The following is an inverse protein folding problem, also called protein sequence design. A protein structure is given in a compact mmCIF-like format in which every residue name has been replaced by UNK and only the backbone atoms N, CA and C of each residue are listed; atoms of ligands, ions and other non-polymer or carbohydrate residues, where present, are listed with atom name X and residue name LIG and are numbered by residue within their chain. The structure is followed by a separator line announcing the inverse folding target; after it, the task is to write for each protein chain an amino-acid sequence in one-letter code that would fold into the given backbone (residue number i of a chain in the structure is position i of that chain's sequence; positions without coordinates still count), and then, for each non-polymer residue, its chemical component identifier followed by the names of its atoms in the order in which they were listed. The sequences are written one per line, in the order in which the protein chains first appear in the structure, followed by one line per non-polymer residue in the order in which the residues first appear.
data_IF_557389221288
#
_entry.id   IF_557389221288
#
_cell.length_a   1.000
_cell.length_b   1.000
_cell.length_c   1.000
_cell.angle_alpha   90.00
_cell.angle_beta   90.00
_cell.angle_gamma   90.00
#
_symmetry.space_group_name_H-M   'P 1'
#
loop_
_entity.id
_entity.type
_entity.pdbx_description
1 polymer ?
#
# COMPACT_ATOMS: atom_id res chain seq x y z
N UNK A 1 9.92 -0.02 -17.46
CA UNK A 1 9.63 -1.23 -17.31
C UNK A 1 10.69 -1.98 -17.55
N UNK A 2 10.96 -2.29 -18.75
CA UNK A 2 11.76 -2.87 -19.46
C UNK A 2 12.99 -2.39 -19.11
N UNK A 3 13.12 -1.09 -18.85
CA UNK A 3 15.06 -0.19 -18.33
C UNK A 3 15.13 -0.78 -16.97
N UNK A 4 13.81 -1.08 -15.97
CA UNK A 4 14.22 -0.51 -14.94
C UNK A 4 14.53 -2.51 -14.22
N UNK A 5 14.15 -3.26 -15.53
CA UNK A 5 14.63 -4.72 -15.59
C UNK A 5 15.47 -5.15 -15.91
N UNK A 6 16.75 -4.36 -17.05
CA UNK A 6 17.56 -4.51 -17.21
C UNK A 6 18.68 -3.80 -16.15
N UNK A 7 18.31 -2.59 -16.12
CA UNK A 7 19.13 -2.06 -14.75
C UNK A 7 19.34 -2.87 -13.68
N UNK A 8 18.19 -3.75 -13.46
CA UNK A 8 18.54 -5.06 -11.80
C UNK A 8 18.65 -6.23 -12.47
N UNK A 9 19.18 -6.60 -13.68
CA UNK A 9 19.67 -7.53 -14.38
C UNK A 9 21.25 -7.01 -14.03
N UNK A 10 21.22 -5.95 -14.71
CA UNK A 10 23.27 -5.53 -14.37
C UNK A 10 23.49 -5.44 -13.40
N UNK A 11 23.16 -4.44 -12.05
CA UNK A 11 23.11 -4.93 -11.35
C UNK A 11 22.93 -5.42 -10.13
N UNK A 12 22.96 -6.99 -10.92
CA UNK A 12 22.85 -8.50 -9.97
C UNK A 12 22.07 -8.29 -9.22
N UNK A 13 21.03 -7.89 -9.02
CA UNK A 13 20.29 -7.92 -8.30
C UNK A 13 19.24 -9.23 -7.97
N UNK A 14 19.51 -10.08 -7.19
CA UNK A 14 19.18 -12.13 -7.48
C UNK A 14 17.86 -11.59 -7.79
N UNK A 15 17.16 -12.64 -8.47
CA UNK A 15 15.90 -12.50 -8.76
C UNK A 15 15.06 -11.65 -9.69
N UNK A 16 16.03 -10.97 -10.01
CA UNK A 16 15.16 -9.29 -10.59
C UNK A 16 14.19 -10.32 -11.98
N UNK A 17 14.81 -10.76 -12.12
CA UNK A 17 13.96 -11.63 -13.77
C UNK A 17 12.69 -12.36 -13.38
N UNK A 18 12.72 -13.14 -12.60
CA UNK A 18 11.72 -14.32 -12.04
C UNK A 18 10.83 -13.28 -11.00
N UNK A 19 11.01 -12.56 -10.62
CA UNK A 19 10.07 -11.47 -10.02
C UNK A 19 9.30 -10.53 -10.70
N UNK A 20 9.88 -9.87 -12.05
CA UNK A 20 9.27 -9.07 -12.39
C UNK A 20 8.48 -9.94 -13.46
N UNK A 21 8.79 -11.48 -14.07
CA UNK A 21 7.81 -12.48 -14.61
C UNK A 21 7.07 -12.76 -13.50
N UNK A 22 6.84 -13.02 -12.67
CA UNK A 22 5.87 -13.06 -11.72
C UNK A 22 4.98 -11.80 -11.28
N UNK A 23 5.32 -10.93 -11.51
CA UNK A 23 4.13 -9.67 -11.01
C UNK A 23 3.92 -9.32 -12.36
N UNK A 24 4.52 -9.66 -13.35
CA UNK A 24 3.70 -8.40 -14.93
C UNK A 24 3.14 -9.50 -15.82
N UNK A 25 3.92 -10.81 -16.08
CA UNK A 25 3.61 -12.04 -16.63
C UNK A 25 2.58 -12.35 -16.47
N UNK A 26 1.25 -12.35 -17.78
CA UNK A 26 0.78 -13.60 -17.53
C UNK A 26 1.08 -15.17 -17.35
N UNK A 27 0.84 -16.06 -16.18
CA UNK A 27 1.58 -17.30 -16.53
C UNK A 27 -0.03 -18.13 -16.13
N UNK A 28 0.11 -19.40 -16.49
CA UNK A 28 -0.47 -20.62 -16.45
C UNK A 28 -1.06 -21.26 -15.19
N UNK A 29 -0.57 -20.10 -14.14
CA UNK A 29 -0.86 -20.73 -12.48
C UNK A 29 -1.93 -19.72 -12.39
N UNK A 30 -2.77 -18.62 -13.33
CA UNK A 30 -3.76 -18.00 -13.10
C UNK A 30 -4.99 -18.62 -13.55
N UNK A 31 -5.00 -19.74 -14.36
CA UNK A 31 -5.57 -20.87 -15.07
C UNK A 31 -6.17 -21.90 -14.30
N UNK A 32 -4.48 -22.03 -13.37
CA UNK A 32 -5.05 -23.18 -12.41
C UNK A 32 -6.49 -22.94 -11.45
N UNK A 33 -7.23 -23.50 -11.32
CA UNK A 33 -8.33 -23.51 -10.17
C UNK A 33 -7.71 -23.67 -9.09
N UNK A 34 -7.06 -22.59 -8.09
CA UNK A 34 -7.22 -22.89 -6.92
C UNK A 34 -8.41 -22.94 -6.03
N UNK A 35 -9.15 -24.14 -5.47
CA UNK A 35 -10.38 -23.69 -5.12
C UNK A 35 -9.85 -23.39 -3.39
N UNK A 36 -9.69 -21.97 -3.52
CA UNK A 36 -9.63 -21.24 -2.38
C UNK A 36 -10.91 -20.29 -2.19
N UNK A 37 -11.79 -21.14 -0.78
CA UNK A 37 -13.01 -20.44 -0.43
C UNK A 37 -12.99 -19.19 0.29
N UNK A 38 -11.36 -18.25 0.58
CA UNK A 38 -11.30 -17.17 0.46
C UNK A 38 -11.20 -15.86 -0.82
N UNK A 39 -11.12 -16.43 -1.64
CA UNK A 39 -10.57 -16.08 -3.28
C UNK A 39 -12.14 -16.08 -3.77
N UNK A 40 -12.21 -14.07 -3.77
CA UNK A 40 -13.14 -13.59 -4.29
C UNK A 40 -12.95 -13.10 -5.18
N UNK A 41 -13.50 -12.14 -6.46
CA UNK A 41 -13.48 -11.50 -7.43
C UNK A 41 -13.44 -9.65 -6.72
N UNK A 42 -14.47 -9.44 -5.40
CA UNK A 42 -14.61 -8.50 -4.39
C UNK A 42 -14.09 -9.05 -3.18
N UNK A 43 -12.96 -9.96 -3.29
CA UNK A 43 -12.40 -10.50 -1.72
C UNK A 43 -12.49 -9.39 -0.93
N UNK A 44 -12.54 -8.24 -0.57
CA UNK A 44 -12.65 -6.87 0.36
C UNK A 44 -14.11 -6.21 0.39
N UNK A 45 -14.74 -6.17 -0.77
CA UNK A 45 -15.79 -6.10 -0.35
C UNK A 45 -15.89 -4.11 -0.86
N UNK A 46 -14.90 -3.90 -2.12
CA UNK A 46 -14.47 -2.89 -2.06
C UNK A 46 -16.18 -1.89 -3.15
N UNK A 47 -16.84 -3.20 -3.55
CA UNK A 47 -18.14 -2.75 -4.65
C UNK A 47 -19.52 -2.59 -3.69
N UNK A 48 -19.42 -3.41 -2.23
CA UNK A 48 -20.76 -3.33 -1.61
C UNK A 48 -21.45 -2.17 -1.37
N UNK A 49 -22.74 -2.06 -0.98
CA UNK A 49 -23.30 -0.68 -1.77
C UNK A 49 -23.38 0.03 -0.09
N UNK A 50 -22.78 -0.61 0.89
CA UNK A 50 -22.48 -0.06 2.97
C UNK A 50 -21.06 0.32 2.33
N UNK A 51 -19.84 -0.09 1.85
CA UNK A 51 -19.33 0.92 1.36
C UNK A 51 -18.53 1.39 -0.02
N UNK A 52 -19.58 0.92 -0.52
CA UNK A 52 -19.41 1.76 -2.40
C UNK A 52 -20.60 2.81 -2.78
N UNK A 53 -21.14 3.49 -1.55
CA UNK A 53 -22.37 4.27 -1.58
C UNK A 53 -22.72 5.30 -2.82
N UNK A 54 -21.44 5.38 -3.72
CA UNK A 54 -21.58 5.98 -5.24
C UNK A 54 -20.35 5.33 -5.79
N UNK A 55 -20.39 5.54 -7.25
CA UNK A 55 -19.79 4.44 -8.09
C UNK A 55 -18.52 4.69 -7.77
N UNK A 56 -17.70 5.97 -7.48
CA UNK A 56 -16.36 6.22 -7.48
C UNK A 56 -15.53 6.18 -5.80
N UNK A 57 -16.41 5.66 -4.97
CA UNK A 57 -15.45 5.93 -4.18
C UNK A 57 -16.08 4.76 -3.05
N UNK A 58 -15.10 4.17 -2.60
CA UNK A 58 -14.71 3.47 -1.45
C UNK A 58 -14.86 3.94 0.20
N UNK A 59 -15.49 3.33 0.90
CA UNK A 59 -15.58 4.21 2.50
C UNK A 59 -15.62 2.99 3.18
N UNK A 60 -14.57 2.02 3.61
CA UNK A 60 -14.62 1.68 4.90
C UNK A 60 -14.14 1.90 6.04
N UNK A 61 -14.19 3.89 6.09
CA UNK A 61 -13.85 3.75 7.54
C UNK A 61 -14.08 5.40 7.70
N UNK A 62 -15.08 5.68 8.55
CA UNK A 62 -15.50 6.85 9.27
C UNK A 62 -15.12 8.30 8.40
N UNK A 63 -13.46 8.53 8.71
CA UNK A 63 -12.39 9.74 8.62
C UNK A 63 -11.83 9.74 7.22
N UNK A 64 -12.48 8.60 6.00
CA UNK A 64 -10.82 8.69 5.46
C UNK A 64 -11.80 7.39 3.89
N UNK A 65 -11.69 8.41 2.63
CA UNK A 65 -12.03 7.37 1.36
C UNK A 65 -11.15 7.51 0.63
N UNK A 66 -11.66 5.91 0.03
CA UNK A 66 -10.88 5.93 -1.64
C UNK A 66 -11.68 6.46 -2.42
N UNK A 67 -10.93 7.50 -3.52
CA UNK A 67 -11.56 7.94 -4.32
C UNK A 67 -11.14 7.53 -5.69
N UNK A 68 -11.67 6.67 -6.78
CA UNK A 68 -11.46 6.40 -8.10
C UNK A 68 -11.87 7.04 -9.13
N UNK A 69 -10.79 7.47 -9.26
CA UNK A 69 -10.61 8.66 -10.38
C UNK A 69 -10.17 8.34 -11.88
N UNK A 70 -10.29 6.89 -11.80
CA UNK A 70 -9.49 5.98 -13.70
C UNK A 70 -9.92 4.38 -13.09
N UNK A 71 -9.97 3.89 -14.29
CA UNK A 71 -9.67 2.82 -14.58
C UNK A 71 -8.37 2.25 -15.13
N UNK A 72 -7.94 2.83 -16.19
CA UNK A 72 -6.63 2.36 -16.64
C UNK A 72 -5.44 2.93 -15.55
N UNK A 73 -4.60 2.02 -15.40
CA UNK A 73 -2.94 1.73 -14.89
C UNK A 73 -2.22 1.26 -15.83
N UNK A 74 -1.04 2.03 -15.15
CA UNK A 74 0.67 1.69 -16.20
C UNK A 74 1.07 0.70 -16.21
N UNK A 75 0.51 -0.10 -15.20
CA UNK A 75 0.45 -1.35 -15.26
C UNK A 75 -0.59 -2.99 -14.46
N UNK A 76 -0.51 -4.02 -15.34
CA UNK A 76 -1.27 -5.05 -14.66
C UNK A 76 -0.82 -5.93 -14.01
N UNK A 77 -0.62 -5.23 -13.27
CA UNK A 77 -0.29 -6.42 -12.30
C UNK A 77 -0.97 -7.69 -11.45
N UNK A 78 0.16 -8.53 -11.62
CA UNK A 78 -1.14 -10.29 -11.77
C UNK A 78 -1.41 -10.44 -10.66
N UNK A 79 -1.13 -9.86 -9.05
CA UNK A 79 -1.45 -9.77 -7.93
C UNK A 79 -2.15 -8.70 -7.87
N UNK A 80 -2.91 -7.76 -8.83
CA UNK A 80 -3.86 -6.90 -8.27
C UNK A 80 -4.97 -6.99 -8.05
N UNK A 81 -5.94 -6.73 -6.88
CA UNK A 81 -7.04 -7.28 -6.42
C UNK A 81 -7.83 -6.26 -7.09
N UNK A 82 -7.22 -5.73 -7.59
CA UNK A 82 -8.68 -4.66 -8.25
C UNK A 82 -8.76 -5.13 -10.01
N UNK A 83 -7.81 -6.42 -10.24
CA UNK A 83 -7.66 -6.53 -11.97
C UNK A 83 -9.24 -6.86 -12.59
N UNK A 84 -10.44 -6.50 -12.14
CA UNK A 84 -11.54 -6.77 -12.51
C UNK A 84 -12.28 -5.59 -12.69
N UNK A 85 -11.59 -4.44 -12.75
CA UNK A 85 -12.25 -3.27 -12.85
C UNK A 85 -11.11 -2.37 -13.58
N UNK A 86 -9.70 -2.97 -13.64
CA UNK A 86 -8.45 -2.45 -14.29
C UNK A 86 -8.70 -2.98 -15.49
N UNK A 87 -8.62 -1.78 -16.68
CA UNK A 87 -8.20 -2.43 -17.80
C UNK A 87 -9.73 -2.47 -18.76
N UNK A 88 -10.73 -2.41 -18.46
CA UNK A 88 -12.02 -2.65 -19.11
C UNK A 88 -11.95 -1.69 -20.24
N UNK A 89 -11.05 -0.66 -20.03
CA UNK A 89 -10.99 -0.02 -21.72
C UNK A 89 -12.40 1.27 -21.52
N UNK A 90 -12.99 1.08 -20.57
CA UNK A 90 -15.15 1.98 -20.21
C UNK A 90 -14.34 3.44 -19.78
N UNK A 91 -13.86 3.52 -18.70
CA UNK A 91 -13.71 4.34 -17.96
C UNK A 91 -12.52 5.34 -17.91
N UNK A 92 -11.34 5.59 -18.79
CA UNK A 92 -10.32 6.57 -18.25
C UNK A 92 -10.58 7.59 -17.03
N UNK A 93 -11.89 8.55 -17.89
CA UNK A 93 -12.22 9.53 -17.18
C UNK A 93 -13.87 9.34 -16.98
N UNK A 94 -14.56 9.75 -16.22
CA UNK A 94 -16.14 10.00 -16.30
C UNK A 94 -16.45 11.18 -15.73
N UNK A 95 -16.70 12.33 -16.19
CA UNK A 95 -16.95 13.51 -15.47
C UNK A 95 -18.14 13.47 -14.60
N UNK A 96 -19.11 12.87 -14.67
CA UNK A 96 -20.50 12.24 -14.15
C UNK A 96 -20.31 11.53 -12.90
N UNK A 97 -18.96 10.58 -12.53
CA UNK A 97 -18.44 9.23 -11.47
C UNK A 97 -17.28 10.62 -10.66
N UNK A 98 -17.06 11.70 -11.31
CA UNK A 98 -15.84 12.44 -10.39
C UNK A 98 -17.42 13.93 -9.54
N UNK A 99 -18.04 14.26 -10.61
CA UNK A 99 -18.79 14.80 -9.40
C UNK A 99 -19.72 14.48 -9.18
N UNK A 100 -20.50 13.25 -9.17
CA UNK A 100 -20.63 12.70 -7.93
C UNK A 100 -19.83 11.86 -6.37
N UNK A 101 -19.05 11.95 -6.68
CA UNK A 101 -17.59 11.45 -5.84
C UNK A 101 -17.72 12.53 -4.99
N UNK A 102 -16.88 14.10 -5.46
CA UNK A 102 -16.49 14.98 -5.21
C UNK A 102 -17.98 15.52 -4.43
N UNK A 103 -19.37 15.35 -4.75
CA UNK A 103 -20.40 15.43 -4.00
C UNK A 103 -20.79 15.08 -2.58
N UNK A 104 -20.39 13.65 -2.85
CA UNK A 104 -20.36 12.95 -1.92
C UNK A 104 -19.31 13.42 -0.88
N UNK A 105 -18.42 13.43 -1.00
CA UNK A 105 -17.38 13.69 0.08
C UNK A 105 -17.66 15.07 0.75
N UNK A 106 -18.16 16.46 -0.34
CA UNK A 106 -18.53 17.52 0.25
C UNK A 106 -19.86 17.10 1.17
N UNK A 107 -20.63 16.79 1.01
CA UNK A 107 -21.74 16.57 1.76
C UNK A 107 -21.25 15.38 3.11
N UNK A 108 -20.31 14.77 3.37
CA UNK A 108 -19.99 14.15 4.25
C UNK A 108 -18.78 14.73 5.35
N UNK A 109 -19.16 15.89 6.54
CA UNK A 109 -17.99 16.21 6.72
C UNK A 109 -17.21 16.16 7.63
N UNK A 110 -17.55 14.32 8.10
CA UNK A 110 -16.66 13.65 8.93
C UNK A 110 -15.17 12.81 8.05
N UNK A 111 -15.34 12.96 6.99
CA UNK A 111 -14.23 12.89 5.92
C UNK A 111 -13.09 13.82 6.24
N UNK A 112 -12.16 13.47 6.30
CA UNK A 112 -10.83 14.03 6.65
C UNK A 112 -9.75 13.78 5.54
N UNK A 113 -9.74 12.53 5.22
CA UNK A 113 -8.74 12.25 4.08
C UNK A 113 -9.34 11.69 2.95
N UNK A 114 -8.96 11.87 1.78
CA UNK A 114 -9.22 11.47 0.52
C UNK A 114 -7.72 10.80 -0.11
N UNK A 115 -8.34 9.65 -0.64
CA UNK A 115 -7.30 9.01 -1.33
C UNK A 115 -7.96 8.84 -2.43
N UNK A 116 -6.51 9.53 -3.74
CA UNK A 116 -6.93 9.03 -4.50
C UNK A 116 -6.34 7.61 -5.26
N UNK A 117 -6.88 7.25 -5.85
CA UNK A 117 -6.79 5.61 -6.72
C UNK A 117 -7.83 5.57 -7.60
N UNK A 118 -8.18 3.72 -7.91
CA UNK A 118 -9.14 3.34 -9.29
C UNK A 118 -8.27 2.07 -9.58
N UNK A 119 -7.42 2.85 -10.72
CA UNK A 119 -6.44 2.06 -11.44
C UNK A 119 -5.09 2.75 -10.87
N UNK A 120 -4.67 4.09 -11.69
CA UNK A 120 -3.60 5.18 -11.42
C UNK A 120 -3.69 6.68 -11.61
N UNK A 121 -4.06 7.19 -10.45
CA UNK A 121 -4.08 8.55 -10.62
C UNK A 121 -3.40 9.49 -12.11
N UNK A 122 -1.94 8.79 -11.81
CA UNK A 122 -1.09 9.29 -13.15
C UNK A 122 -1.49 8.95 -14.36
N UNK A 123 -2.40 8.06 -14.45
CA UNK A 123 -2.72 7.56 -15.89
C UNK A 123 -3.78 9.02 -16.38
N UNK A 124 -4.37 10.00 -15.65
CA UNK A 124 -4.59 10.85 -16.25
C UNK A 124 -3.89 11.93 -16.79
N UNK A 125 -4.26 13.20 -16.95
CA UNK A 125 -3.59 14.45 -17.52
C UNK A 125 -3.35 15.42 -16.23
N UNK A 126 -2.58 16.36 -16.40
CA UNK A 126 -2.39 16.93 -15.11
C UNK A 126 -3.64 18.17 -15.15
N UNK A 127 -4.09 18.47 -16.11
CA UNK A 127 -5.40 19.24 -16.07
C UNK A 127 -6.62 18.53 -15.67
N UNK A 128 -6.68 17.05 -15.29
CA UNK A 128 -7.44 16.44 -14.97
C UNK A 128 -7.51 16.34 -13.37
N UNK A 129 -6.09 15.94 -13.12
CA UNK A 129 -5.71 15.79 -11.74
C UNK A 129 -5.96 17.26 -11.01
N UNK A 130 -5.29 18.50 -11.78
CA UNK A 130 -5.74 19.59 -11.15
C UNK A 130 -7.21 19.65 -10.91
N UNK A 131 -8.16 19.79 -11.95
CA UNK A 131 -9.48 19.76 -11.52
C UNK A 131 -10.19 19.17 -10.46
N UNK A 132 -9.67 17.73 -9.79
CA UNK A 132 -9.89 17.30 -8.86
C UNK A 132 -9.16 17.27 -7.93
N UNK A 133 -7.80 17.93 -7.79
CA UNK A 133 -7.06 18.34 -6.45
C UNK A 133 -7.96 19.89 -6.11
N UNK A 134 -7.60 20.47 -7.03
CA UNK A 134 -8.46 21.65 -6.56
C UNK A 134 -9.71 22.01 -6.13
N UNK A 135 -10.57 21.20 -6.13
CA UNK A 135 -11.93 20.86 -6.17
C UNK A 135 -12.07 20.33 -4.70
N UNK A 136 -10.93 18.76 -4.20
CA UNK A 136 -10.63 18.56 -3.09
C UNK A 136 -10.40 19.52 -1.77
N UNK A 137 -9.43 20.71 -2.45
CA UNK A 137 -8.83 21.81 -1.66
C UNK A 137 -10.10 22.75 -0.82
N UNK A 138 -11.01 22.75 -2.05
CA UNK A 138 -12.00 24.01 -1.85
C UNK A 138 -13.03 23.18 -0.37
N UNK A 139 -12.81 22.02 -0.32
CA UNK A 139 -14.09 21.19 0.84
C UNK A 139 -13.43 21.69 2.24
N UNK A 140 -14.30 22.76 3.16
CA UNK A 140 -12.94 22.86 4.03
C UNK A 140 -12.71 21.55 5.03
N UNK A 141 -13.22 20.85 4.74
CA UNK A 141 -13.22 19.64 6.08
C UNK A 141 -12.06 18.72 5.71
N UNK A 142 -11.78 18.64 4.38
CA UNK A 142 -10.78 17.72 3.64
C UNK A 142 -9.26 17.99 3.88
N UNK A 143 -8.94 17.32 4.84
CA UNK A 143 -7.44 18.25 5.65
C UNK A 143 -6.03 17.75 4.82
N UNK A 144 -6.26 15.98 4.10
CA UNK A 144 -5.42 15.41 3.81
C UNK A 144 -6.14 14.42 2.33
N UNK A 145 -5.09 15.10 1.86
CA UNK A 145 -5.21 14.34 -0.34
C UNK A 145 -3.89 12.67 -0.17
N UNK A 146 -4.02 11.51 -0.46
CA UNK A 146 -3.11 10.59 -0.88
C UNK A 146 -3.65 10.46 -2.34
N UNK A 147 -2.34 10.32 -2.77
CA UNK A 147 -2.38 9.57 -3.94
C UNK A 147 -1.86 8.36 -4.16
N UNK A 148 -2.61 6.93 -3.96
CA UNK A 148 -1.72 5.69 -4.45
C UNK A 148 -1.56 5.32 -5.72
N UNK A 149 -0.30 4.97 -5.55
CA UNK A 149 0.21 5.19 -7.32
C UNK A 149 1.30 3.69 -7.43
N UNK A 150 1.40 3.16 -9.01
CA UNK A 150 2.39 2.56 -9.13
C UNK A 150 3.19 3.22 -9.97
N UNK A 151 2.92 4.17 -10.57
CA UNK A 151 3.87 4.68 -12.00
C UNK A 151 5.29 5.26 -11.56
N UNK A 152 5.10 5.50 -10.22
CA UNK A 152 6.74 5.86 -9.60
C UNK A 152 7.99 4.87 -10.26
N UNK A 153 6.88 3.51 -10.31
CA UNK A 153 8.17 2.39 -10.47
C UNK A 153 8.18 1.75 -11.94
N UNK A 154 6.73 2.14 -12.57
CA UNK A 154 6.35 1.83 -14.12
C UNK A 154 6.12 2.61 -15.25
N UNK A 155 6.16 3.85 -14.62
CA UNK A 155 6.17 5.47 -15.77
C UNK A 155 6.23 6.55 -14.93
N UNK A 156 8.17 6.17 -14.51
CA UNK A 156 8.85 7.43 -13.83
C UNK A 156 8.57 8.39 -15.10
N UNK A 157 8.98 8.46 -16.16
CA UNK A 157 8.71 9.63 -16.99
C UNK A 157 7.39 10.25 -16.76
N UNK A 158 6.36 10.16 -16.33
CA UNK A 158 5.14 10.82 -15.80
C UNK A 158 4.87 11.82 -14.77
N UNK A 159 6.58 12.30 -13.56
CA UNK A 159 6.21 12.87 -12.85
C UNK A 159 7.26 13.91 -13.69
N UNK A 160 7.34 14.95 -14.42
CA UNK A 160 7.61 16.09 -14.82
C UNK A 160 8.02 17.18 -14.12
N UNK A 161 8.36 18.45 -14.15
CA UNK A 161 8.51 19.20 -13.14
C UNK A 161 6.70 20.06 -12.88
N UNK A 162 6.08 20.03 -14.15
CA UNK A 162 5.10 20.52 -14.16
C UNK A 162 3.94 19.86 -13.27
N UNK A 163 4.29 18.28 -12.99
CA UNK A 163 3.22 17.66 -12.45
C UNK A 163 3.74 17.62 -11.07
N UNK A 164 5.07 17.80 -10.37
CA UNK A 164 5.29 17.75 -9.20
C UNK A 164 5.13 19.28 -8.70
N UNK A 165 5.04 20.57 -9.44
CA UNK A 165 4.62 21.64 -9.12
C UNK A 165 3.22 21.78 -8.58
N UNK A 166 2.70 20.96 -9.63
CA UNK A 166 1.09 20.94 -9.12
C UNK A 166 0.84 19.92 -7.61
N UNK A 167 1.52 18.69 -7.77
CA UNK A 167 1.18 18.22 -6.48
C UNK A 167 2.04 19.41 -5.26
N UNK A 168 3.03 20.47 -5.08
CA UNK A 168 3.08 20.74 -4.18
C UNK A 168 2.39 22.29 -3.97
N UNK A 169 1.66 22.53 -4.58
CA UNK A 169 0.44 23.59 -4.59
C UNK A 169 -0.67 22.77 -3.85
N UNK A 170 -0.80 21.26 -4.31
CA UNK A 170 -1.86 20.72 -3.39
C UNK A 170 -1.99 20.79 -2.09
N UNK A 171 -0.46 20.74 -1.23
CA UNK A 171 -0.36 20.51 0.22
C UNK A 171 -1.52 20.51 1.24
N UNK A 172 -1.70 19.95 2.01
CA UNK A 172 -0.99 18.62 2.61
C UNK A 172 -1.19 17.77 1.60
N UNK A 173 -0.11 17.11 1.07
CA UNK A 173 -0.30 15.72 0.14
C UNK A 173 0.44 14.93 -0.09
N UNK A 174 0.18 13.60 0.16
CA UNK A 174 1.27 12.71 0.00
C UNK A 174 0.82 11.49 -1.01
N UNK A 175 1.99 10.93 -1.11
CA UNK A 175 3.06 10.03 -1.99
C UNK A 175 2.52 8.88 -1.69
N UNK A 176 1.89 7.75 -2.06
CA UNK A 176 1.94 6.25 -1.44
C UNK A 176 2.60 5.44 -2.57
N UNK A 177 3.80 5.01 -3.08
CA UNK A 177 4.02 4.52 -3.87
C UNK A 177 4.19 2.78 -3.40
N UNK A 178 3.92 2.09 -4.79
CA UNK A 178 4.04 0.68 -4.78
C UNK A 178 5.28 0.18 -5.01
N UNK A 179 5.94 -0.32 -4.23
CA UNK A 179 7.66 -0.89 -4.16
C UNK A 179 7.52 -2.50 -4.06
N UNK A 180 7.41 -3.57 -4.76
CA UNK A 180 7.32 -4.83 -4.50
C UNK A 180 8.83 -5.41 -4.39
N UNK A 181 9.28 -5.50 -5.13
CA UNK A 181 10.81 -5.61 -5.31
C UNK A 181 12.08 -4.35 -5.36
N UNK A 182 13.58 -4.68 -5.43
CA UNK A 182 14.36 -3.84 -5.14
C UNK A 182 14.66 -3.36 -6.60
N UNK A 183 14.55 -4.88 -7.72
CA UNK A 183 15.01 -4.22 -9.37
C UNK A 183 13.64 -3.26 -9.85
N UNK A 184 12.63 -3.08 -8.54
CA UNK A 184 11.60 -1.38 -9.35
C UNK A 184 12.63 -0.06 -9.08
N UNK A 185 13.59 -0.25 -8.17
CA UNK A 185 14.51 0.99 -7.83
C UNK A 185 15.46 1.14 -9.18
N UNK A 186 14.91 1.54 -10.28
CA UNK A 186 15.77 1.86 -11.20
C UNK A 186 16.34 3.24 -11.03
N UNK A 187 17.19 3.98 -12.02
CA UNK A 187 17.53 5.06 -12.19
C UNK A 187 16.51 6.16 -12.40
N UNK A 188 15.74 5.94 -13.08
CA UNK A 188 14.39 6.95 -13.33
C UNK A 188 13.65 6.83 -12.22
N UNK A 189 12.98 6.10 -11.74
CA UNK A 189 12.07 5.71 -10.11
C UNK A 189 12.98 6.62 -8.86
N UNK A 190 14.07 6.64 -8.77
CA UNK A 190 14.83 7.04 -7.77
C UNK A 190 15.52 8.62 -7.95
N UNK A 191 15.25 9.13 -9.64
CA UNK A 191 15.04 10.33 -10.41
C UNK A 191 13.68 11.06 -9.50
N UNK A 192 12.30 10.19 -10.11
CA UNK A 192 11.11 10.24 -9.92
C UNK A 192 10.84 10.89 -8.33
N UNK A 193 11.05 9.96 -7.73
CA UNK A 193 10.97 10.53 -6.25
C UNK A 193 11.52 11.52 -5.38
N UNK A 194 12.94 11.65 -5.84
CA UNK A 194 14.04 12.51 -5.33
C UNK A 194 13.25 13.60 -5.74
N UNK A 195 12.62 14.19 -6.71
CA UNK A 195 11.91 15.05 -7.26
C UNK A 195 10.98 15.39 -6.55
N UNK A 196 9.92 14.83 -6.18
CA UNK A 196 8.56 14.66 -5.14
C UNK A 196 8.90 15.25 -3.75
N UNK A 197 10.23 14.46 -3.38
CA UNK A 197 10.82 14.51 -2.01
C UNK A 197 11.12 16.00 -1.82
N UNK A 198 11.67 16.00 -2.91
CA UNK A 198 12.50 17.55 -2.86
C UNK A 198 11.92 18.57 -2.91
N UNK A 199 11.02 18.38 -3.43
CA UNK A 199 9.53 19.44 -3.54
C UNK A 199 8.88 19.50 -2.40
N UNK A 200 9.14 18.66 -0.99
CA UNK A 200 8.25 18.73 0.02
C UNK A 200 6.95 18.42 -0.14
N UNK A 201 6.90 16.87 -1.34
CA UNK A 201 5.90 15.80 -1.26
C UNK A 201 6.47 14.84 -0.29
N UNK A 202 5.94 14.24 0.60
CA UNK A 202 5.99 13.12 1.23
C UNK A 202 5.87 11.51 0.45
N UNK A 203 6.83 11.22 0.36
CA UNK A 203 6.77 9.60 -0.46
C UNK A 203 6.29 8.63 0.65
N UNK A 204 5.41 7.51 0.56
CA UNK A 204 5.41 6.50 1.55
C UNK A 204 5.72 5.40 0.87
N UNK A 205 5.85 4.05 1.34
CA UNK A 205 5.55 3.05 0.18
C UNK A 205 4.35 1.70 0.99
N UNK A 206 3.45 1.52 -0.78
CA UNK A 206 2.79 0.34 -0.04
C UNK A 206 3.91 -0.66 -0.46
N UNK A 207 3.95 -1.87 0.15
CA UNK A 207 4.80 -3.10 -0.16
C UNK A 207 3.64 -4.57 -0.17
N UNK A 208 3.07 -4.84 -0.82
CA UNK A 208 2.24 -6.42 -0.90
C UNK A 208 3.78 -7.46 -0.75
N UNK A 209 3.17 -8.39 0.20
CA UNK A 209 3.82 -9.44 0.54
C UNK A 209 3.49 -10.64 -0.63
N UNK A 210 4.41 -11.14 -1.71
CA UNK A 210 4.17 -12.01 -2.48
C UNK A 210 5.06 -13.23 -2.52
N UNK A 211 4.56 -14.13 -2.87
CA UNK A 211 5.22 -15.25 -2.73
C UNK A 211 5.82 -15.82 -4.25
N UNK A 212 7.08 -15.66 -4.28
CA UNK A 212 8.52 -15.89 -5.15
C UNK A 212 8.74 -14.64 -5.75
N UNK A 213 8.70 -13.62 -5.00
CA UNK A 213 8.47 -12.14 -5.21
C UNK A 213 9.34 -11.31 -4.74
N UNK A 214 8.91 -11.38 -3.42
CA UNK A 214 9.65 -10.81 -1.86
C UNK A 214 9.14 -11.33 -0.41
N UNK A 215 8.93 -12.62 -0.48
CA UNK A 215 8.76 -13.65 0.72
C UNK A 215 10.27 -13.77 1.10
N UNK A 216 11.29 -13.64 0.84
CA UNK A 216 12.45 -13.62 1.50
C UNK A 216 13.26 -12.39 2.25
N UNK A 217 13.62 -13.23 2.91
CA UNK A 217 14.79 -11.89 4.23
C UNK A 217 15.34 -11.33 3.50
N UNK A 218 16.30 -11.51 2.58
CA UNK A 218 17.22 -11.04 2.21
C UNK A 218 16.30 -9.54 0.58
N UNK A 219 15.23 -10.22 0.11
CA UNK A 219 15.28 -9.28 -1.01
C UNK A 219 14.28 -7.99 -0.32
N UNK A 220 13.50 -8.50 1.04
CA UNK A 220 12.16 -7.53 1.43
C UNK A 220 13.51 -6.45 2.22
N UNK A 221 14.36 -6.98 2.93
CA UNK A 221 15.38 -6.20 3.38
C UNK A 221 16.03 -5.20 2.76
N UNK A 222 16.50 -5.64 1.19
CA UNK A 222 17.23 -4.79 0.58
C UNK A 222 16.04 -3.75 -0.08
N UNK A 223 15.04 -4.36 -0.22
CA UNK A 223 14.07 -3.45 -0.69
C UNK A 223 13.75 -2.17 0.36
N UNK A 224 13.94 -2.53 1.56
CA UNK A 224 12.79 -1.59 2.51
C UNK A 224 13.96 -0.36 2.99
N UNK A 225 15.30 -1.21 2.62
CA UNK A 225 16.91 -0.12 3.39
C UNK A 225 17.01 0.59 2.41
N UNK A 226 16.84 0.53 1.06
CA UNK A 226 17.04 1.26 -0.22
C UNK A 226 15.76 2.24 -0.48
N UNK A 227 14.24 1.78 0.14
CA UNK A 227 13.88 3.01 0.40
C UNK A 227 14.13 3.86 1.21
N UNK A 228 14.33 3.53 2.30
CA UNK A 228 14.99 4.48 3.30
C UNK A 228 16.26 5.55 3.00
N UNK A 229 16.91 4.39 2.42
CA UNK A 229 18.25 5.80 1.59
C UNK A 229 18.00 6.77 0.63
N UNK A 230 16.52 6.26 -0.16
CA UNK A 230 16.16 6.97 -1.08
C UNK A 230 15.06 8.15 -0.52
N UNK A 231 14.94 8.27 0.93
CA UNK A 231 13.92 8.82 2.12
C UNK A 231 12.41 8.73 1.83
N UNK A 232 12.58 7.59 0.92
CA UNK A 232 10.97 6.87 1.20
C UNK A 232 10.29 6.14 2.74
N UNK A 233 9.56 6.62 3.22
CA UNK A 233 9.02 5.69 4.61
C UNK A 233 8.81 4.62 3.85
N UNK A 234 8.80 3.54 4.20
CA UNK A 234 8.48 2.33 4.12
C UNK A 234 7.15 2.30 5.17
N UNK A 235 5.92 2.42 4.96
CA UNK A 235 4.52 2.64 5.57
C UNK A 235 3.45 0.94 5.78
N UNK A 236 3.35 0.32 4.94
CA UNK A 236 2.76 -0.69 4.62
C UNK A 236 3.25 -1.66 4.33
N UNK A 237 3.65 -3.10 4.85
CA UNK A 237 3.60 -4.38 4.69
C UNK A 237 2.29 -5.21 4.52
N UNK A 238 2.04 -5.19 3.43
CA UNK A 238 0.55 -5.44 3.12
C UNK A 238 0.17 -7.13 2.47
N UNK A 239 -0.35 -8.04 3.66
CA UNK A 239 -0.21 -9.50 3.23
C UNK A 239 -1.17 -9.26 2.12
N UNK A 240 -0.96 -10.39 1.18
CA UNK A 240 -1.71 -10.40 -0.43
C UNK A 240 -2.76 -10.91 0.07
N UNK A 241 -3.84 -10.16 -1.25
CA UNK A 241 -4.85 -10.00 -0.91
C UNK A 241 -5.51 -11.14 -1.85
N UNK A 242 -6.37 -12.00 -1.30
CA UNK A 242 -6.88 -13.38 -2.21
C UNK A 242 -7.73 -13.03 -3.06
N UNK A 243 -7.47 -12.69 -4.29
CA UNK A 243 -8.17 -12.46 -5.12
C UNK A 243 -8.58 -13.72 -6.33
N UNK A 244 -9.31 -14.27 -6.83
CA UNK A 244 -9.37 -15.27 -7.54
C UNK A 244 -8.58 -14.98 -8.93
N UNK A 245 -7.96 -16.08 -9.60
CA UNK A 245 -6.74 -16.24 -10.32
C UNK A 245 -5.28 -15.56 -10.34
N UNK A 246 -5.05 -15.20 -8.75
CA UNK A 246 -3.79 -14.39 -8.11
C UNK A 246 -3.18 -15.24 -7.00
N UNK A 247 -3.95 -17.09 -6.34
CA UNK A 247 -3.88 -17.13 -5.19
C UNK A 247 -2.47 -17.75 -5.31
N UNK A 248 -1.69 -17.93 -6.42
CA UNK A 248 -0.25 -18.36 -6.50
C UNK A 248 0.60 -17.64 -5.64
N UNK A 249 0.23 -16.34 -5.41
CA UNK A 249 1.04 -15.26 -4.60
C UNK A 249 0.78 -15.03 -3.37
N UNK A 250 -0.01 -16.21 -2.47
CA UNK A 250 -0.35 -16.03 -1.52
C UNK A 250 0.88 -16.66 -0.69
N UNK A 251 1.40 -15.97 0.64
CA UNK A 251 1.79 -16.07 1.52
C UNK A 251 1.58 -16.39 2.66
N UNK A 252 1.82 -17.66 3.73
CA UNK A 252 1.53 -17.71 5.17
C UNK A 252 1.63 -16.39 6.04
N UNK A 253 0.49 -16.43 6.97
CA UNK A 253 0.87 -15.07 7.51
C UNK A 253 2.30 -15.10 8.88
N UNK A 254 2.19 -16.33 8.99
CA UNK A 254 3.13 -16.44 9.83
C UNK A 254 4.68 -16.42 9.07
N UNK A 255 4.72 -16.69 7.86
CA UNK A 255 5.90 -16.44 7.07
C UNK A 255 6.20 -14.65 7.24
N UNK A 256 4.82 -14.17 6.91
CA UNK A 256 5.04 -12.31 7.09
C UNK A 256 5.72 -11.98 8.55
N UNK A 257 4.94 -12.66 9.10
CA UNK A 257 5.36 -12.39 10.64
C UNK A 257 7.22 -12.81 10.94
N UNK A 258 7.63 -13.89 10.54
CA UNK A 258 9.15 -13.70 10.69
C UNK A 258 9.70 -12.80 9.62
N UNK A 259 9.02 -12.41 8.65
CA UNK A 259 9.53 -11.25 7.76
C UNK A 259 10.13 -9.92 8.75
N UNK A 260 8.63 -9.60 8.83
CA UNK A 260 8.61 -8.18 10.39
C UNK A 260 9.96 -8.52 11.21
N UNK A 261 9.44 -9.63 11.73
CA UNK A 261 10.71 -9.98 12.87
C UNK A 261 12.32 -9.85 12.50
N UNK A 262 12.33 -10.98 11.42
CA UNK A 262 13.75 -10.16 10.54
C UNK A 262 14.24 -9.11 10.64
N UNK A 263 13.21 -8.18 10.04
CA UNK A 263 13.32 -6.27 9.65
C UNK A 263 13.72 -6.00 10.64
N UNK A 264 13.10 -6.36 11.65
CA UNK A 264 13.28 -5.25 13.48
C UNK A 264 14.56 -5.59 14.20
N UNK A 265 15.21 -6.46 13.29
CA UNK A 265 16.66 -7.59 14.00
C UNK A 265 17.49 -6.94 13.08
N UNK A 266 17.50 -6.75 12.01
CA UNK A 266 18.61 -6.85 10.78
C UNK A 266 18.37 -5.26 10.26
N UNK A 267 17.08 -4.54 10.26
CA UNK A 267 17.07 -2.68 9.61
C UNK A 267 16.57 -2.07 10.69
N UNK A 268 17.10 -0.94 10.62
CA UNK A 268 16.68 -0.06 12.00
C UNK A 268 15.29 0.13 11.93
N UNK A 269 14.48 0.63 12.95
CA UNK A 269 13.14 0.75 12.94
C UNK A 269 12.08 1.78 11.99
N UNK A 270 13.24 2.57 11.46
CA UNK A 270 12.94 3.45 10.44
C UNK A 270 12.62 2.27 8.92
N UNK A 271 13.15 1.85 8.94
CA UNK A 271 12.78 0.47 7.33
C UNK A 271 11.61 -0.52 7.89
N UNK A 272 11.35 -0.92 9.27
CA UNK A 272 9.89 -1.50 9.25
C UNK A 272 8.86 -1.15 8.95
N UNK A 273 8.16 -1.57 8.18
CA UNK A 273 7.10 -1.31 8.17
C UNK A 273 6.04 -2.09 8.72
N UNK A 274 5.00 -1.04 9.10
CA UNK A 274 4.16 -1.71 9.73
C UNK A 274 2.57 -2.82 8.75
N UNK A 275 3.37 -4.13 9.53
CA UNK A 275 2.53 -5.32 8.60
C UNK A 275 1.10 -5.19 9.10
N UNK A 276 0.29 -5.42 7.91
CA UNK A 276 -1.54 -5.50 7.94
C UNK A 276 -2.01 -6.32 7.40
N UNK A 277 -2.49 -6.96 7.20
CA UNK A 277 -4.14 -7.90 6.71
C UNK A 277 -5.53 -7.04 6.26
N UNK A 278 -5.74 -7.05 5.04
CA UNK A 278 -6.96 -7.08 4.99
C UNK A 278 -7.99 -8.21 5.27
N UNK A 279 -8.94 -7.36 6.12
CA UNK A 279 -9.76 -8.65 5.73
C UNK A 279 -11.24 -8.79 4.94
N UNK A 280 -11.28 -9.66 5.24
CA UNK A 280 -12.95 -9.81 4.02
C UNK A 280 -14.37 -8.93 4.65
N UNK A 281 -15.18 -9.42 4.13
CA UNK A 281 -16.57 -8.82 4.06
C UNK A 281 -16.42 -7.05 4.77
N UNK A 282 -16.02 -6.60 4.22
CA UNK A 282 -15.49 -4.75 4.69
C UNK A 282 -14.65 -4.81 5.74
N UNK A 283 -13.90 -5.91 5.91
CA UNK A 283 -13.31 -5.78 7.60
C UNK A 283 -11.98 -4.95 7.87
N UNK A 284 -12.07 -4.13 7.07
CA UNK A 284 -10.71 -3.21 6.78
C UNK A 284 -9.25 -3.65 7.33
N UNK A 285 -8.59 -2.57 7.37
CA UNK A 285 -7.39 -3.34 7.31
C UNK A 285 -6.71 -3.58 8.86
N UNK A 286 -6.61 -4.56 9.22
CA UNK A 286 -5.52 -4.51 10.99
C UNK A 286 -4.21 -4.97 10.68
N UNK A 287 -3.42 -4.33 11.46
CA UNK A 287 -1.89 -4.46 12.10
C UNK A 287 -1.80 -5.98 12.65
N UNK A 288 -0.98 -6.19 12.12
CA UNK A 288 -0.13 -7.66 12.82
C UNK A 288 1.04 -7.52 13.09
N UNK A 289 1.33 -8.20 14.58
CA UNK A 289 3.07 -7.84 14.68
C UNK A 289 3.44 -9.08 15.61
N UNK A 290 4.47 -9.17 15.54
CA UNK A 290 5.30 -10.98 16.23
C UNK A 290 5.23 -10.33 17.80
N UNK A 291 4.63 -11.16 18.54
CA UNK A 291 4.35 -11.09 19.77
C UNK A 291 5.96 -11.23 21.00
N UNK A 292 6.06 -10.46 21.35
CA UNK A 292 7.15 -9.71 22.55
C UNK A 292 7.20 -10.29 23.88
N UNK A 293 5.84 -10.22 24.17
CA UNK A 293 5.02 -10.26 25.93
C UNK A 293 4.99 -11.90 25.85
N UNK A 294 5.70 -12.88 26.50
CA UNK A 294 5.40 -14.32 26.83
C UNK A 294 4.68 -14.46 27.91
N UNK A 295 4.59 -13.77 28.83
CA UNK A 295 4.04 -14.42 30.41
C UNK A 295 3.91 -13.12 30.71
N UNK A 296 2.32 -12.74 31.68
CA UNK A 296 2.83 -11.62 32.76
C UNK A 296 2.99 -12.36 33.85
N UNK A 297 3.68 -11.70 34.85
CA UNK A 297 3.92 -12.37 36.33
C UNK A 297 3.24 -11.85 37.27
N UNK A 298 3.72 -12.12 38.61
CA UNK A 298 3.42 -11.18 39.78
C UNK A 298 4.03 -9.61 39.57
N UNK A 299 5.50 -9.28 39.15
CA UNK A 299 6.31 -8.84 39.32
C UNK A 299 6.38 -7.92 37.75
N UNK A 300 5.68 -8.25 36.73
CA UNK A 300 5.46 -7.47 35.23
C UNK A 300 5.18 -8.15 34.95
N UNK A 301 6.03 -7.73 33.65
CA UNK A 301 5.70 -8.81 32.07
C UNK A 301 7.05 -9.14 31.60
N UNK A 302 6.97 -10.58 31.80
CA UNK A 302 8.46 -11.22 30.58
C UNK A 302 8.10 -11.32 29.46
N UNK A 303 9.21 -9.97 28.50
CA UNK A 303 9.74 -9.91 27.14
C UNK A 303 10.64 -10.61 26.85
N UNK A 304 10.70 -11.15 25.29
CA UNK A 304 11.61 -11.85 24.73
C UNK A 304 11.88 -10.68 24.03
N UNK A 305 13.48 -9.88 23.94
CA UNK A 305 13.89 -9.01 23.08
C UNK A 305 13.89 -9.20 21.61
N UNK A 306 14.90 -8.95 21.09
CA UNK A 306 14.96 -9.14 19.72
C UNK A 306 16.40 -10.28 19.56
N UNK A 307 16.99 -10.29 20.20
CA UNK A 307 18.17 -11.07 20.17
C UNK A 307 17.54 -13.22 20.90
N UNK A 308 16.29 -12.89 21.04
CA UNK A 308 15.88 -13.83 22.00
C UNK A 308 15.99 -13.90 22.87
N UNK A 309 16.36 -13.12 24.25
CA UNK A 309 16.77 -12.81 25.88
C UNK A 309 15.35 -12.80 25.88
N UNK A 310 15.16 -13.66 27.23
CA UNK A 310 13.84 -13.12 28.26
C UNK A 310 14.61 -12.12 29.06
N UNK A 311 13.37 -11.71 29.41
CA UNK A 311 13.84 -9.99 30.15
C UNK A 311 12.64 -9.73 30.65
N UNK A 312 12.69 -9.64 32.31
CA UNK A 312 11.70 -9.16 33.42
C UNK A 312 11.17 -7.86 32.79
N UNK A 313 10.59 -7.22 32.66
CA UNK A 313 10.23 -5.73 33.16
C UNK A 313 9.15 -5.59 33.53
N UNK A 314 9.71 -4.90 35.16
CA UNK A 314 8.74 -4.49 36.31
C UNK A 314 7.50 -3.97 35.70
N UNK A 315 6.37 -4.14 36.28
CA UNK A 315 5.37 -3.17 36.55
C UNK A 315 4.93 -2.18 37.65
N UNK A 316 5.42 -1.19 37.55
CA UNK A 316 4.77 -0.03 39.00
C UNK A 316 3.86 -1.03 40.05
N UNK A 317 3.93 -1.26 41.39
CA UNK A 317 3.39 -1.53 42.22
C UNK A 317 2.14 -0.49 42.95
N UNK A 318 0.62 -0.89 42.29
CA UNK A 318 -0.30 0.08 42.59
C UNK A 318 -1.21 0.73 41.36
N UNK A 319 -1.34 0.32 40.42
CA UNK A 319 -1.45 0.82 38.88
C UNK A 319 -2.93 0.40 38.85
N UNK A 320 -3.78 2.01 38.62
CA UNK A 320 -5.49 1.88 38.62
C UNK A 320 -6.26 0.89 38.06
N UNK A 321 -5.65 -0.89 37.31
CA UNK A 321 -6.22 -1.35 36.29
C UNK A 321 -7.12 -2.34 36.83
N UNK A 322 -6.69 -3.13 38.17
CA UNK A 322 -7.25 -3.94 38.58
C UNK A 322 -8.85 -4.20 39.20
N UNK A 323 -9.68 -4.02 38.14
CA UNK A 323 -10.88 -3.23 38.11
C UNK A 323 -11.85 -2.88 37.48
N UNK A 324 -12.01 -3.42 36.29
CA UNK A 324 -13.07 -2.99 35.41
C UNK A 324 -12.67 -3.94 34.07
N UNK A 325 -13.10 -5.09 34.07
CA UNK A 325 -13.95 -5.92 33.13
C UNK A 325 -15.50 -5.35 33.48
N UNK A 326 -16.25 -4.22 32.33
CA UNK A 326 -16.99 -4.18 32.31
C UNK A 326 -17.79 -4.89 31.40
N UNK A 327 -18.90 -5.87 31.29
CA UNK A 327 -19.90 -6.91 31.14
C UNK A 327 -19.86 -6.24 29.67
#
# INVERSE_FOLDING_TARGET
MVSALEQGMVAGVPGAFEAFCRAFVPSRLESSRIDDPNSGVDCIGEEWPEASPVSAITNFYRSRVLFRITTICPAYCRYCFRRRMVGDGIGAWDEHKIEEGLRYIRGNTEIKEVILSGGDPFTISDARLSTVLVALREIPHVRRIRIDTKALTMLPQRLTDSTVSLLRQSQPLYIIGHFTHPHELSIETRKACSMLIDAGVPVRSHTPLLKGINDDEATLASLMEQLVDLRIQPYYLIHFIPTRWSEHHRVPITRGLQLVQYLQRQCGGIATPTYIVYLPDAGGKVPVSPQYIRERTADGYLFENLEGRLILYPEPSGGPHDGQRNE
#
